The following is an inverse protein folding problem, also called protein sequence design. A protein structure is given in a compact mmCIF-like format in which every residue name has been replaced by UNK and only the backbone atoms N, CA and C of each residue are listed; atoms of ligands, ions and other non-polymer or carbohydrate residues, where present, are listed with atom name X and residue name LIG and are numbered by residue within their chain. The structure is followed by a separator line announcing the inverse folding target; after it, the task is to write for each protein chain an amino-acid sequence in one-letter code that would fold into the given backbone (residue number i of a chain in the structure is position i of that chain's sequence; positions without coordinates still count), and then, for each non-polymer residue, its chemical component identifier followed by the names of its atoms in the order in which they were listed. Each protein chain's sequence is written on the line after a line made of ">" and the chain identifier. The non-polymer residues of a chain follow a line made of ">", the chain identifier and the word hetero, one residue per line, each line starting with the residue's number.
data_IF_574128915726
#
_entry.id   IF_574128915726
#
_cell.length_a   1.000
_cell.length_b   1.000
_cell.length_c   1.000
_cell.angle_alpha   90.00
_cell.angle_beta   90.00
_cell.angle_gamma   90.00
#
_symmetry.space_group_name_H-M   'P 1'
#
loop_
_entity.id
_entity.type
_entity.pdbx_description
1 polymer ?
#
# COMPACT_ATOMS: atom_id res chain seq x y z
N UNK A 1 1.80 -17.46 13.06
CA UNK A 1 2.57 -17.34 11.73
C UNK A 1 3.10 -15.73 11.99
N UNK A 2 4.63 -15.16 11.34
CA UNK A 2 5.16 -14.24 10.81
C UNK A 2 4.40 -13.69 9.80
N UNK A 3 4.22 -12.45 10.22
CA UNK A 3 3.39 -11.61 9.76
C UNK A 3 4.10 -11.22 8.40
N UNK A 4 3.49 -11.01 7.46
CA UNK A 4 4.47 -10.12 5.81
C UNK A 4 3.56 -8.64 5.23
N UNK A 5 4.65 -8.08 5.99
CA UNK A 5 4.84 -6.37 5.44
C UNK A 5 4.78 -6.68 3.62
N UNK A 6 4.18 -5.65 3.21
CA UNK A 6 4.31 -5.25 1.69
C UNK A 6 4.47 -4.25 1.60
N UNK A 7 5.44 -3.68 1.01
CA UNK A 7 5.60 -2.27 0.46
C UNK A 7 6.08 -2.48 -1.19
N UNK A 8 4.41 -2.05 -2.14
CA UNK A 8 4.40 -2.22 -3.79
C UNK A 8 4.64 -1.05 -4.28
N UNK A 9 5.11 0.03 -3.95
CA UNK A 9 5.43 1.53 -4.62
C UNK A 9 6.62 1.40 -5.85
N UNK A 10 6.70 2.19 -6.69
CA UNK A 10 7.65 2.22 -7.27
C UNK A 10 8.70 2.91 -6.65
N UNK A 11 10.11 2.71 -6.70
CA UNK A 11 11.10 3.08 -6.14
C UNK A 11 11.70 4.46 -6.58
N UNK A 12 11.04 5.49 -6.19
CA UNK A 12 11.13 6.53 -6.17
C UNK A 12 11.23 7.70 -5.06
N UNK A 13 11.68 8.82 -5.09
CA UNK A 13 12.07 9.35 -4.16
C UNK A 13 10.45 10.35 -3.52
N UNK A 14 9.42 10.46 -4.21
CA UNK A 14 8.38 10.02 -3.96
C UNK A 14 7.75 9.80 -2.97
N UNK A 15 8.01 8.47 -3.12
CA UNK A 15 7.59 7.56 -2.25
C UNK A 15 8.25 7.12 -0.92
N UNK A 16 9.76 7.65 -0.98
CA UNK A 16 9.95 7.77 0.58
C UNK A 16 10.49 6.83 1.14
N UNK A 17 11.53 6.21 -0.09
CA UNK A 17 12.22 4.44 0.61
C UNK A 17 13.09 4.96 1.85
N UNK A 18 13.50 5.83 2.22
CA UNK A 18 14.27 6.11 3.32
C UNK A 18 13.28 6.03 4.40
N UNK A 19 12.24 7.08 4.64
CA UNK A 19 10.85 6.73 6.06
C UNK A 19 11.27 5.39 6.29
N UNK A 20 10.39 4.37 4.92
CA UNK A 20 10.35 2.80 5.18
C UNK A 20 11.32 2.03 5.78
N UNK A 21 12.86 2.20 4.94
CA UNK A 21 14.06 1.82 5.41
C UNK A 21 14.16 1.83 6.47
N UNK A 22 14.11 3.03 6.89
CA UNK A 22 14.58 3.47 8.53
C UNK A 22 13.34 2.98 9.90
N UNK A 23 11.95 2.47 9.32
CA UNK A 23 11.22 2.14 9.67
C UNK A 23 11.52 1.00 10.18
N UNK A 24 11.55 -0.19 9.02
CA UNK A 24 11.65 -1.16 9.04
C UNK A 24 13.06 -1.59 9.51
N UNK A 25 14.04 -1.15 9.35
CA UNK A 25 15.65 -1.32 10.37
C UNK A 25 15.29 -1.36 12.13
N UNK A 26 14.44 -0.27 12.45
CA UNK A 26 14.29 0.09 13.84
C UNK A 26 13.05 -0.95 14.23
N UNK A 27 12.16 -1.47 13.81
CA UNK A 27 11.34 -2.52 14.02
C UNK A 27 12.39 -3.92 14.42
N UNK A 28 12.91 -3.97 13.39
CA UNK A 28 14.21 -5.14 13.33
C UNK A 28 14.95 -5.43 14.63
N UNK A 29 15.65 -3.89 15.07
CA UNK A 29 16.25 -3.99 16.30
C UNK A 29 15.75 -3.94 17.13
N UNK A 30 13.96 -3.36 17.48
CA UNK A 30 13.30 -3.62 18.67
C UNK A 30 12.99 -5.26 18.66
N UNK A 31 13.86 -6.49 17.84
CA UNK A 31 13.50 -7.47 17.89
C UNK A 31 11.99 -8.27 17.59
N UNK A 32 10.96 -7.10 16.49
CA UNK A 32 9.86 -7.59 16.02
C UNK A 32 9.47 -8.66 14.78
N UNK A 33 9.12 -9.94 15.24
CA UNK A 33 9.00 -10.79 14.48
C UNK A 33 8.17 -10.12 13.04
N UNK A 34 8.97 -10.24 11.96
CA UNK A 34 7.90 -9.72 10.85
C UNK A 34 8.93 -10.48 9.71
N UNK A 35 8.01 -10.63 8.33
CA UNK A 35 8.76 -10.95 7.32
C UNK A 35 8.60 -9.37 5.90
N UNK A 36 8.97 -9.15 4.60
CA UNK A 36 8.85 -7.72 4.45
C UNK A 36 9.13 -8.89 2.51
N UNK A 37 7.96 -7.80 2.17
CA UNK A 37 8.52 -7.81 0.84
C UNK A 37 8.87 -6.49 0.03
N UNK A 38 9.32 -6.18 -0.12
CA UNK A 38 9.92 -4.87 -1.09
C UNK A 38 9.82 -4.43 -2.53
N UNK A 39 8.75 -4.34 -3.14
CA UNK A 39 8.36 -4.85 -4.74
C UNK A 39 7.91 -3.39 -5.50
N UNK A 40 8.73 -3.24 -6.59
CA UNK A 40 8.39 -2.26 -7.14
C UNK A 40 9.22 -2.21 -8.56
N UNK A 41 9.11 -1.24 -9.48
CA UNK A 41 9.51 -0.40 -10.70
C UNK A 41 10.77 0.14 -9.98
N UNK A 42 11.62 -0.44 -10.57
CA UNK A 42 12.80 0.34 -10.54
C UNK A 42 13.20 1.57 -11.44
N UNK A 43 12.95 2.71 -11.77
CA UNK A 43 12.83 3.62 -13.05
C UNK A 43 14.45 4.01 -12.94
N UNK A 44 15.21 4.24 -11.79
CA UNK A 44 16.52 4.70 -12.40
C UNK A 44 17.58 4.09 -11.51
N UNK A 45 17.91 3.77 -10.45
CA UNK A 45 18.60 3.08 -9.20
C UNK A 45 17.69 2.60 -8.38
N UNK A 46 18.97 1.87 -8.15
CA UNK A 46 17.81 1.23 -6.37
C UNK A 46 18.49 1.87 -5.21
N UNK A 47 17.40 2.38 -4.32
CA UNK A 47 17.56 3.22 -3.04
C UNK A 47 18.59 2.37 -2.47
N UNK A 48 19.56 3.27 -1.98
CA UNK A 48 21.18 2.51 -1.21
C UNK A 48 20.43 2.14 0.08
N UNK A 49 18.99 2.89 0.90
CA UNK A 49 18.18 2.20 1.36
C UNK A 49 17.50 0.87 1.94
N UNK A 50 16.99 0.76 0.91
CA UNK A 50 16.24 -0.24 0.35
C UNK A 50 18.06 -1.73 0.32
N UNK A 51 18.66 -1.47 -0.49
CA UNK A 51 19.79 -2.46 -0.59
C UNK A 51 20.28 -2.86 0.49
N UNK A 52 20.38 -1.77 2.21
CA UNK A 52 20.76 -2.02 3.25
C UNK A 52 19.82 -2.66 4.18
N UNK A 53 18.03 -2.63 4.10
CA UNK A 53 17.32 -3.25 4.26
C UNK A 53 16.98 -4.19 4.05
N UNK A 54 17.71 -5.17 2.74
CA UNK A 54 17.62 -6.30 2.04
C UNK A 54 19.30 -7.08 3.02
N UNK A 55 20.62 -6.01 3.44
CA UNK A 55 21.77 -6.79 3.59
C UNK A 55 21.36 -6.87 4.73
N UNK A 56 20.93 -6.38 5.83
CA UNK A 56 20.50 -6.18 6.89
C UNK A 56 19.78 -7.67 7.52
N UNK A 57 18.67 -7.56 6.88
CA UNK A 57 17.43 -8.62 7.15
C UNK A 57 17.65 -9.73 6.37
N UNK A 58 18.49 -10.12 5.75
CA UNK A 58 18.49 -11.05 5.05
C UNK A 58 17.40 -12.42 4.62
N UNK A 59 17.02 -13.38 5.09
CA UNK A 59 16.08 -14.45 4.80
C UNK A 59 14.73 -13.58 5.05
N UNK A 60 14.44 -12.62 6.34
CA UNK A 60 13.21 -12.17 6.13
C UNK A 60 12.77 -11.30 5.02
N UNK A 61 13.33 -10.54 3.87
CA UNK A 61 13.08 -9.83 2.97
C UNK A 61 12.84 -11.05 1.83
N UNK A 62 11.47 -11.95 2.12
CA UNK A 62 10.93 -12.76 0.90
C UNK A 62 10.62 -12.08 -0.35
N UNK A 63 10.59 -11.05 -0.71
CA UNK A 63 11.00 -10.63 -1.87
C UNK A 63 11.57 -8.94 -2.59
N UNK A 64 12.02 -8.95 -3.38
CA UNK A 64 12.78 -7.73 -3.64
C UNK A 64 12.83 -7.58 -5.22
N UNK A 65 12.20 -6.71 -5.72
CA UNK A 65 12.49 -5.59 -7.00
C UNK A 65 11.03 -5.65 -7.95
N UNK A 66 10.99 -6.15 -8.96
CA UNK A 66 10.02 -6.02 -9.95
C UNK A 66 9.53 -7.71 -10.08
N UNK A 67 8.28 -7.70 -10.11
CA UNK A 67 8.21 -8.94 -10.02
C UNK A 67 6.95 -9.41 -11.17
N UNK A 68 6.78 -10.70 -11.89
CA UNK A 68 6.35 -11.07 -13.16
C UNK A 68 4.47 -10.46 -12.28
N UNK A 69 3.53 -10.50 -12.97
CA UNK A 69 2.21 -10.25 -13.00
C UNK A 69 1.55 -11.23 -12.04
N UNK A 70 1.86 -12.68 -12.35
CA UNK A 70 1.64 -14.09 -11.83
C UNK A 70 1.98 -14.14 -10.18
N UNK A 71 3.55 -13.28 -10.39
CA UNK A 71 4.13 -13.33 -8.65
C UNK A 71 4.19 -12.39 -7.93
N UNK A 72 3.34 -11.23 -8.57
CA UNK A 72 2.34 -10.05 -7.47
C UNK A 72 1.35 -10.41 -7.07
N UNK A 73 0.91 -10.60 -8.06
CA UNK A 73 -0.90 -11.77 -7.39
C UNK A 73 -1.08 -12.54 -6.61
N UNK A 74 0.50 -13.33 -6.46
CA UNK A 74 0.75 -14.62 -5.03
C UNK A 74 0.79 -13.70 -3.96
N UNK A 75 1.74 -12.54 -4.22
CA UNK A 75 2.16 -12.18 -3.25
C UNK A 75 1.59 -11.09 -2.59
N UNK A 76 0.10 -10.47 -3.22
CA UNK A 76 -0.50 -9.86 -2.63
C UNK A 76 -1.72 -10.97 -1.65
N UNK A 77 -2.05 -11.81 -1.74
CA UNK A 77 -2.73 -12.70 -1.19
C UNK A 77 -1.51 -13.57 -0.04
N UNK A 78 -0.93 -12.80 -0.04
CA UNK A 78 0.35 -13.37 1.28
C UNK A 78 0.42 -12.71 2.04
N UNK A 79 0.34 -10.87 1.74
CA UNK A 79 0.41 -9.82 2.70
C UNK A 79 -0.34 -9.37 3.70
N UNK A 80 0.03 -9.52 5.06
CA UNK A 80 -0.84 -9.31 5.92
C UNK A 80 -0.95 -7.83 6.12
N UNK A 81 -0.10 -6.78 6.28
CA UNK A 81 0.10 -5.74 5.61
C UNK A 81 0.72 -4.85 4.94
N UNK A 82 0.04 -3.85 4.26
CA UNK A 82 0.50 -2.99 3.20
C UNK A 82 0.73 -1.76 3.45
N UNK A 83 2.34 -1.12 3.51
CA UNK A 83 2.63 0.29 4.15
C UNK A 83 2.81 1.10 3.00
N UNK A 84 2.96 2.40 3.30
CA UNK A 84 3.55 3.81 2.70
C UNK A 84 3.98 4.76 3.31
N UNK A 85 4.60 5.47 2.77
CA UNK A 85 5.26 6.88 3.42
C UNK A 85 5.58 7.90 2.18
N UNK A 86 4.51 7.75 1.18
CA UNK A 86 4.41 8.62 0.08
C UNK A 86 4.63 9.75 0.49
N UNK A 87 5.44 10.76 -0.09
CA UNK A 87 5.04 12.28 -0.26
C UNK A 87 4.12 12.44 -1.17
N UNK A 88 3.76 11.81 -2.00
CA UNK A 88 3.17 11.95 -3.49
C UNK A 88 2.57 11.05 -4.13
N UNK A 89 0.84 10.86 -3.70
CA UNK A 89 0.37 10.00 -4.04
C UNK A 89 -1.04 10.42 -5.15
N UNK A 90 -1.28 10.36 -6.27
CA UNK A 90 -2.08 10.73 -7.02
C UNK A 90 -3.49 9.97 -6.72
N UNK A 91 -3.29 8.54 -6.80
CA UNK A 91 -4.42 7.33 -6.72
C UNK A 91 -4.17 6.38 -5.90
N UNK A 92 -2.81 5.99 -5.97
CA UNK A 92 -2.68 4.77 -5.14
C UNK A 92 -2.58 3.46 -5.45
N UNK A 93 -3.06 3.43 -7.06
CA UNK A 93 -3.63 1.50 -7.45
C UNK A 93 -2.79 0.35 -6.61
N UNK A 94 -1.44 0.24 -6.24
CA UNK A 94 -0.98 -0.70 -6.08
C UNK A 94 -0.96 -0.82 -4.43
N UNK A 95 -1.53 0.23 -3.86
CA UNK A 95 -2.10 0.05 -2.16
C UNK A 95 -3.80 -0.96 -2.95
N UNK A 96 -4.32 -0.19 -3.82
CA UNK A 96 -5.87 -0.73 -3.68
C UNK A 96 -5.56 -1.89 -3.80
N UNK A 97 -4.97 -2.82 -4.42
CA UNK A 97 -4.29 -3.98 -5.33
C UNK A 97 -4.46 -4.82 -3.99
N UNK A 98 -3.63 -4.19 -2.73
CA UNK A 98 -3.46 -5.10 -1.55
C UNK A 98 -4.13 -4.79 -0.81
N UNK A 99 -4.94 -3.73 -0.76
CA UNK A 99 -6.19 -3.30 0.38
C UNK A 99 -7.53 -4.77 -0.17
N UNK A 100 -7.82 -4.40 -1.67
CA UNK A 100 -8.41 -5.67 -2.08
C UNK A 100 -8.28 -7.20 -2.02
N UNK A 101 -7.02 -7.52 -1.80
CA UNK A 101 -6.42 -8.68 -1.80
C UNK A 101 -6.59 -8.82 0.02
N UNK A 102 -7.13 -8.15 1.18
CA UNK A 102 -7.07 -8.07 2.77
C UNK A 102 -6.03 -7.86 3.05
N UNK A 103 -4.94 -7.12 3.21
CA UNK A 103 -3.67 -6.24 3.68
C UNK A 103 -4.65 -5.40 4.77
N UNK A 104 -3.69 -5.45 5.86
CA UNK A 104 -4.18 -4.15 6.91
C UNK A 104 -3.20 -2.80 6.38
N UNK A 105 -4.29 -2.25 6.13
CA UNK A 105 -3.12 -0.56 5.77
C UNK A 105 -2.83 -0.26 7.01
N UNK A 106 -1.33 0.52 6.50
CA UNK A 106 -0.76 1.46 7.54
C UNK A 106 -0.48 2.72 6.21
N UNK A 107 -0.95 3.77 6.58
CA UNK A 107 -0.86 4.49 5.20
C UNK A 107 -1.00 5.91 5.38
N UNK A 108 -0.03 7.03 5.28
CA UNK A 108 -0.38 8.19 6.09
C UNK A 108 -1.38 9.22 5.41
N UNK A 109 -2.19 9.82 6.51
CA UNK A 109 -3.00 10.64 6.57
C UNK A 109 -3.26 11.52 5.78
N UNK A 110 -2.70 11.56 4.21
CA UNK A 110 -2.70 12.89 3.73
C UNK A 110 -2.64 12.88 1.67
N UNK A 111 -2.81 12.80 1.35
CA UNK A 111 -2.92 12.80 -0.41
C UNK A 111 -4.12 12.26 -0.76
N UNK A 112 -4.23 11.02 -1.26
CA UNK A 112 -5.17 10.44 -1.93
C UNK A 112 -5.59 9.87 -0.96
N UNK A 113 -4.91 9.06 0.02
CA UNK A 113 -5.21 7.94 1.08
C UNK A 113 -6.47 8.31 1.49
N UNK A 114 -6.79 9.13 2.13
CA UNK A 114 -8.36 9.72 2.89
C UNK A 114 -9.15 10.00 1.82
N UNK A 115 -9.35 9.63 0.95
CA UNK A 115 -10.25 9.69 -0.19
C UNK A 115 -11.26 8.28 -0.79
N UNK A 116 -9.21 7.48 -0.41
CA UNK A 116 -9.61 5.80 -0.69
C UNK A 116 -9.93 4.92 0.35
N UNK A 117 -9.48 5.53 1.32
CA UNK A 117 -10.01 4.97 2.42
C UNK A 117 -11.57 5.66 2.78
N UNK A 118 -12.68 4.55 2.48
CA UNK A 118 -13.73 5.47 3.62
C UNK A 118 -13.89 5.76 5.01
N UNK A 119 -14.36 6.90 5.62
CA UNK A 119 -14.53 7.14 6.53
C UNK A 119 -14.04 6.32 8.01
N UNK A 120 -15.57 5.41 8.09
CA UNK A 120 -14.86 4.44 9.13
C UNK A 120 -13.72 3.72 9.30
N UNK A 121 -12.62 3.83 8.14
CA UNK A 121 -11.59 3.09 8.27
C UNK A 121 -10.65 3.96 8.65
N UNK A 122 -10.78 5.14 8.69
CA UNK A 122 -9.94 6.41 8.97
C UNK A 122 -8.88 5.96 10.02
N UNK A 123 -9.43 5.42 11.15
CA UNK A 123 -8.48 5.57 12.55
C UNK A 123 -7.63 4.49 12.71
N UNK A 124 -8.40 3.49 11.97
CA UNK A 124 -7.32 2.12 11.83
C UNK A 124 -6.53 2.22 10.66
N UNK A 125 -6.48 2.69 9.44
CA UNK A 125 -5.73 2.94 8.52
C UNK A 125 -4.85 3.85 8.05
N UNK A 126 -5.37 5.00 8.74
CA UNK A 126 -4.50 6.37 8.45
C UNK A 126 -3.61 6.58 9.59
N UNK A 127 -2.44 7.09 9.34
CA UNK A 127 -1.23 7.24 10.15
C UNK A 127 -1.31 8.79 9.89
N UNK A 128 -0.54 9.62 11.61
CA UNK A 128 -0.04 10.85 11.13
C UNK A 128 0.99 10.86 10.67
N UNK A 129 1.36 11.83 9.56
CA UNK A 129 2.90 12.10 8.90
C UNK A 129 3.90 11.39 9.93
N UNK A 130 4.72 10.96 10.03
CA UNK A 130 5.96 10.68 10.79
C UNK A 130 5.83 10.06 11.87
N UNK A 131 4.90 9.13 11.96
CA UNK A 131 4.69 8.15 13.44
C UNK A 131 4.37 6.66 12.25
N UNK A 132 4.95 6.49 11.47
CA UNK A 132 4.90 5.09 10.75
C UNK A 132 5.17 3.76 11.20
N UNK A 133 6.63 3.89 12.32
CA UNK A 133 6.84 3.12 12.72
C UNK A 133 6.21 3.02 14.23
N UNK A 134 5.57 3.83 14.39
CA UNK A 134 4.69 3.33 16.02
C UNK A 134 3.69 2.71 15.65
N UNK A 135 2.83 2.87 14.67
CA UNK A 135 1.50 2.44 14.04
C UNK A 135 2.14 0.84 13.63
N UNK A 136 3.08 0.71 12.67
CA UNK A 136 3.25 -0.44 12.28
C UNK A 136 4.09 -1.51 13.42
N UNK A 137 4.23 -0.98 14.24
CA UNK A 137 4.90 -1.58 15.45
C UNK A 137 3.66 -2.04 16.40
N UNK A 138 2.35 -1.41 16.38
CA UNK A 138 1.09 -1.74 16.95
C UNK A 138 0.48 -2.67 16.25
N UNK A 139 0.43 -2.37 14.98
CA UNK A 139 -0.24 -3.54 14.15
C UNK A 139 0.47 -4.95 14.00
N UNK A 140 2.06 -4.99 13.96
CA UNK A 140 2.56 -6.36 14.58
C UNK A 140 2.49 -6.88 15.93
N UNK A 141 1.91 -6.08 16.72
CA UNK A 141 1.74 -6.70 17.82
C UNK A 141 0.32 -7.45 18.34
N UNK A 142 -0.38 -6.33 17.79
CA UNK A 142 -1.88 -6.80 17.70
C UNK A 142 -2.49 -6.90 16.23
N UNK A 143 -1.82 -7.88 15.12
CA UNK A 143 -2.05 -8.01 14.53
C UNK A 143 -3.77 -9.01 13.99
N UNK A 144 -4.34 -9.87 14.83
CA UNK A 144 -5.81 -10.04 14.97
C UNK A 144 -6.55 -8.86 15.34
N UNK A 145 -6.45 -8.48 16.05
CA UNK A 145 -7.24 -7.36 16.62
C UNK A 145 -7.32 -5.83 15.14
N UNK A 146 -6.39 -5.68 14.77
CA UNK A 146 -6.09 -4.88 13.30
C UNK A 146 -6.82 -5.40 12.34
N UNK A 147 -6.75 -6.89 12.17
CA UNK A 147 -7.23 -7.42 11.00
C UNK A 147 -9.04 -7.57 10.97
N UNK A 148 -9.48 -7.57 12.29
CA UNK A 148 -11.00 -7.34 12.70
C UNK A 148 -10.96 -6.27 12.34
N UNK A 149 -10.43 -4.91 12.93
CA UNK A 149 -10.71 -3.33 12.22
C UNK A 149 -10.95 -2.84 11.12
N UNK A 150 -10.20 -3.42 10.39
CA UNK A 150 -10.25 -3.57 8.94
C UNK A 150 -11.27 -4.44 8.48
N UNK A 151 -12.31 -5.03 8.71
CA UNK A 151 -13.08 -6.15 8.22
C UNK A 151 -14.07 -5.12 7.76
N UNK A 152 -14.16 -5.66 6.12
CA UNK A 152 -15.29 -5.23 5.13
C UNK A 152 -14.57 -4.32 4.35
N UNK A 153 -12.81 -3.83 4.68
CA UNK A 153 -12.23 -2.83 3.50
C UNK A 153 -12.08 -3.21 2.37
N UNK A 154 -12.05 -4.34 2.37
CA UNK A 154 -11.62 -5.35 1.45
C UNK A 154 -12.55 -5.31 0.11
N UNK A 155 -14.38 -5.41 0.66
CA UNK A 155 -14.79 -5.28 0.24
C UNK A 155 -15.38 -3.99 -0.85
N UNK A 156 -14.85 -2.53 0.21
CA UNK A 156 -15.08 -1.07 -0.19
C UNK A 156 -14.04 -1.43 -1.64
N UNK A 157 -13.29 -1.82 -1.66
CA UNK A 157 -12.28 -1.72 -2.99
C UNK A 157 -12.73 -2.26 -4.26
N UNK A 158 -13.69 -3.12 -4.26
CA UNK A 158 -14.65 -3.14 -5.15
C UNK A 158 -15.33 -2.05 -5.76
N UNK A 159 -15.16 -1.02 -5.50
CA UNK A 159 -15.70 0.11 -6.29
C UNK A 159 -14.74 0.09 -7.33
N UNK A 160 -13.36 0.12 -6.75
CA UNK A 160 -12.14 0.44 -8.19
C UNK A 160 -12.05 -0.65 -8.85
N UNK A 161 -12.94 -1.81 -9.32
CA UNK A 161 -12.46 -2.04 -10.53
C UNK A 161 -13.09 -2.32 -11.77
N UNK A 162 -12.28 -2.32 -12.59
CA UNK A 162 -12.88 -2.03 -13.96
C UNK A 162 -14.02 -1.99 -14.11
N UNK A 163 -14.83 -3.44 -14.03
CA UNK A 163 -15.80 -3.71 -14.73
C UNK A 163 -16.91 -2.88 -14.15
N UNK A 164 -16.81 -2.30 -12.42
CA UNK A 164 -17.43 -1.60 -12.00
C UNK A 164 -17.20 -0.36 -12.53
N UNK A 165 -16.61 0.74 -12.81
CA UNK A 165 -16.16 1.78 -12.93
C UNK A 165 -16.22 2.07 -14.78
N UNK A 166 -16.51 1.09 -15.82
CA UNK A 166 -16.90 0.48 -17.27
C UNK A 166 -17.71 2.03 -17.53
N UNK A 167 -19.03 1.75 -16.89
CA UNK A 167 -20.43 2.32 -16.82
C UNK A 167 -20.27 3.60 -16.47
N UNK A 168 -19.26 3.59 -15.23
CA UNK A 168 -19.74 5.34 -14.81
C UNK A 168 -19.17 6.39 -15.87
N UNK A 169 -17.93 5.29 -16.12
CA UNK A 169 -16.98 6.42 -17.23
C UNK A 169 -17.65 6.53 -18.36
N UNK A 170 -18.50 5.49 -19.08
CA UNK A 170 -19.31 5.71 -20.11
C UNK A 170 -20.13 6.21 -20.39
N UNK A 171 -21.19 6.67 -19.26
CA UNK A 171 -21.86 7.44 -18.82
C UNK A 171 -21.64 9.07 -18.34
N UNK A 172 -20.54 9.06 -17.65
CA UNK A 172 -19.93 10.48 -17.67
C UNK A 172 -19.76 11.00 -18.97
N UNK A 173 -19.09 10.27 -20.31
CA UNK A 173 -18.13 10.53 -21.14
C UNK A 173 -19.77 10.81 -22.18
N UNK A 174 -20.55 10.08 -22.33
CA UNK A 174 -22.20 10.50 -23.07
C UNK A 174 -22.71 11.57 -22.52
N UNK A 175 -22.62 12.29 -20.89
CA UNK A 175 -23.17 13.52 -20.81
C UNK A 175 -22.58 14.53 -21.21
N UNK A 176 -21.32 14.28 -21.12
CA UNK A 176 -20.52 15.47 -21.66
C UNK A 176 -20.48 16.16 -22.88
N UNK A 177 -20.55 14.57 -24.05
CA UNK A 177 -20.98 14.62 -25.33
C UNK A 177 -22.43 15.29 -25.72
N UNK A 178 -23.02 14.91 -24.74
CA UNK A 178 -24.67 15.97 -25.10
C UNK A 178 -24.45 17.37 -24.40
N UNK A 179 -24.11 17.38 -23.42
CA UNK A 179 -23.82 19.04 -23.07
C UNK A 179 -22.80 19.72 -23.94
N UNK A 180 -22.05 19.43 -24.56
CA UNK A 180 -20.98 20.44 -25.61
C UNK A 180 -21.27 20.11 -27.07
N UNK A 181 -21.83 18.30 -27.23
CA UNK A 181 -22.02 18.55 -28.51
C UNK A 181 -23.01 19.18 -29.53
N UNK A 182 -24.02 19.47 -29.09
CA UNK A 182 -25.20 20.33 -29.50
C UNK A 182 -24.88 21.80 -29.79
N UNK A 183 -23.73 22.41 -29.28
CA UNK A 183 -22.99 23.61 -29.45
C UNK A 183 -21.80 23.62 -31.14
N UNK A 184 -22.50 23.16 -32.23
CA UNK A 184 -21.54 23.29 -33.45
C UNK A 184 -22.49 23.14 -34.59
#
# INVERSE_FOLDING_TARGET
>A
EIPLILWNQRWDYDKNPEEIASSILQLADEKIDFNIALVGENVRNNPHELLEVRDQLGERVVEFGFLSRDDYLRLLNKADVVISAAKHEFFGISVVEALAAGAIPVLPNHQSYPEIIPEPWHTSALYTPGELVDRLRDVLLNLDTWSSTTEGLAQEMHKYDWVVMIDTYDSLIESVINEYGHNS
#
